data_IF_952846642651
#
_entry.id   IF_952846642651
#
_cell.length_a   1.000
_cell.length_b   1.000
_cell.length_c   1.000
_cell.angle_alpha   90.00
_cell.angle_beta   90.00
_cell.angle_gamma   90.00
#
_symmetry.space_group_name_H-M   'P 1'
#
loop_
_entity.id
_entity.type
_entity.pdbx_description
1 polymer ?
#
# COMPACT_ATOMS: atom_id res chain seq x y z
N UNK A 1 13.14 -5.63 -9.08
CA UNK A 1 11.39 -5.02 -8.60
C UNK A 1 10.67 -5.08 -9.95
N UNK A 2 9.47 -5.79 -9.92
CA UNK A 2 8.39 -5.16 -11.21
C UNK A 2 7.19 -4.38 -10.66
N UNK A 3 6.92 -3.76 -11.78
CA UNK A 3 6.02 -2.24 -11.34
C UNK A 3 4.60 -2.84 -12.56
N UNK A 4 3.81 -2.87 -11.88
CA UNK A 4 2.10 -2.94 -12.63
C UNK A 4 1.05 -1.21 -11.93
N UNK A 5 0.73 -0.55 -13.20
CA UNK A 5 0.14 0.00 -13.05
C UNK A 5 -1.62 -0.10 -13.23
N UNK A 6 -2.55 0.10 -12.38
CA UNK A 6 -4.06 -0.10 -12.72
C UNK A 6 -4.80 1.82 -12.37
N UNK A 7 -4.57 1.86 -13.84
CA UNK A 7 -4.96 3.41 -14.31
C UNK A 7 -6.18 3.93 -13.40
N UNK A 8 -6.97 3.11 -13.78
CA UNK A 8 -8.48 3.11 -13.59
C UNK A 8 -8.62 3.48 -12.31
N UNK A 9 -7.77 3.34 -11.34
CA UNK A 9 -7.75 3.60 -9.92
C UNK A 9 -7.01 4.28 -9.21
N UNK A 10 -5.91 4.80 -9.90
CA UNK A 10 -4.80 5.23 -9.28
C UNK A 10 -3.43 4.14 -8.86
N UNK A 11 -3.79 2.99 -8.55
CA UNK A 11 -2.97 1.96 -8.26
C UNK A 11 -1.79 1.35 -8.33
N UNK A 12 -0.68 1.32 -7.55
CA UNK A 12 0.50 1.18 -8.29
C UNK A 12 0.99 -0.59 -6.97
N UNK A 13 0.98 -1.78 -8.37
CA UNK A 13 1.89 -2.63 -7.43
C UNK A 13 3.09 -2.96 -7.59
N UNK A 14 3.89 -2.90 -6.63
CA UNK A 14 5.78 -3.30 -7.01
C UNK A 14 5.55 -4.65 -6.13
N UNK A 15 6.14 -5.26 -7.58
CA UNK A 15 6.16 -7.22 -6.98
C UNK A 15 7.65 -6.92 -6.34
N UNK A 16 8.16 -7.76 -5.40
CA UNK A 16 9.28 -7.75 -4.56
C UNK A 16 10.01 -6.79 -4.49
N UNK A 17 8.60 -6.01 -3.62
CA UNK A 17 9.18 -4.83 -2.82
C UNK A 17 10.14 -4.77 -1.56
N UNK A 18 10.09 -6.12 -0.91
CA UNK A 18 11.12 -6.04 0.32
C UNK A 18 11.88 -7.59 -0.28
N UNK A 19 12.76 -7.08 0.58
CA UNK A 19 14.08 -8.04 0.69
C UNK A 19 13.88 -9.26 1.46
N UNK A 20 14.29 -10.91 1.05
CA UNK A 20 13.81 -11.68 2.47
C UNK A 20 14.39 -11.29 3.78
N UNK A 21 15.28 -10.46 4.18
CA UNK A 21 15.62 -10.03 5.01
C UNK A 21 14.76 -8.89 5.35
N UNK A 22 13.60 -7.90 4.84
CA UNK A 22 13.18 -6.95 4.91
C UNK A 22 12.33 -7.75 5.62
N UNK A 23 11.47 -8.86 4.96
CA UNK A 23 10.33 -9.37 5.32
C UNK A 23 10.37 -10.08 6.38
N UNK A 24 11.44 -10.72 7.05
CA UNK A 24 11.50 -11.61 8.21
C UNK A 24 11.86 -10.16 9.18
N UNK A 25 12.31 -9.23 8.83
CA UNK A 25 12.69 -8.15 10.16
C UNK A 25 11.43 -7.53 10.18
N UNK A 26 10.54 -7.56 9.40
CA UNK A 26 9.45 -6.83 9.56
C UNK A 26 8.47 -7.84 10.47
N UNK A 27 8.42 -9.16 9.76
CA UNK A 27 7.46 -9.77 10.36
C UNK A 27 7.99 -10.13 12.22
N UNK A 28 9.04 -10.09 12.49
CA UNK A 28 9.74 -9.96 13.39
C UNK A 28 9.26 -8.54 14.35
N UNK A 29 8.93 -7.70 13.88
CA UNK A 29 8.36 -6.59 14.55
C UNK A 29 6.79 -6.01 14.49
N UNK A 30 6.59 -6.86 14.38
CA UNK A 30 5.09 -6.88 13.86
C UNK A 30 4.13 -8.08 14.76
N UNK A 31 5.20 -9.17 14.90
CA UNK A 31 4.41 -10.79 15.55
C UNK A 31 3.56 -10.49 16.53
N UNK A 32 4.55 -9.72 17.67
CA UNK A 32 3.81 -9.48 19.07
C UNK A 32 2.46 -8.64 18.84
N UNK A 33 2.26 -7.89 18.04
CA UNK A 33 0.98 -7.52 18.06
C UNK A 33 -0.42 -8.45 17.16
N UNK A 34 0.31 -9.04 16.28
CA UNK A 34 -0.38 -10.17 16.01
C UNK A 34 -1.80 -11.15 16.72
N UNK A 35 -2.93 -10.65 16.52
CA UNK A 35 -4.10 -10.97 17.39
C UNK A 35 -4.95 -11.75 16.50
N UNK A 36 -6.20 -12.37 16.95
CA UNK A 36 -6.76 -13.18 15.34
C UNK A 36 -8.11 -13.68 16.59
N UNK A 37 -9.28 -13.24 16.70
CA UNK A 37 -10.52 -14.76 16.73
C UNK A 37 -11.23 -14.74 15.86
N UNK A 38 -11.36 -16.45 15.75
CA UNK A 38 -12.34 -16.49 14.31
C UNK A 38 -11.61 -16.46 13.18
N UNK A 39 -12.67 -16.06 12.02
CA UNK A 39 -12.22 -16.14 10.75
C UNK A 39 -12.04 -14.67 10.39
N UNK A 40 -12.27 -13.47 11.26
CA UNK A 40 -12.46 -12.15 10.63
C UNK A 40 -10.77 -12.19 11.12
N UNK A 41 -10.15 -10.86 10.38
CA UNK A 41 -8.64 -10.14 10.27
C UNK A 41 -8.69 -9.38 11.63
N UNK A 42 -7.35 -9.88 12.45
CA UNK A 42 -7.06 -9.06 13.24
C UNK A 42 -6.17 -7.89 13.24
N UNK A 43 -6.46 -6.80 13.48
CA UNK A 43 -6.18 -5.89 12.91
C UNK A 43 -5.60 -5.24 14.29
N UNK A 44 -4.70 -4.65 13.78
CA UNK A 44 -3.47 -4.21 15.34
C UNK A 44 -2.92 -2.98 14.63
N UNK A 45 -2.70 -1.88 16.08
CA UNK A 45 -1.45 -0.95 15.98
C UNK A 45 -0.50 -1.39 15.58
N UNK A 46 0.47 -0.76 14.57
CA UNK A 46 2.11 -0.99 15.05
C UNK A 46 2.62 -0.23 15.31
N UNK A 47 2.49 1.30 14.88
CA UNK A 47 3.13 2.26 15.12
C UNK A 47 2.66 3.30 14.95
N UNK A 48 2.49 4.41 15.67
CA UNK A 48 2.33 6.11 15.10
C UNK A 48 3.38 6.77 14.90
N UNK A 49 3.09 8.02 14.39
CA UNK A 49 4.14 8.89 13.71
C UNK A 49 4.94 9.47 14.33
N UNK A 50 4.32 10.06 15.58
CA UNK A 50 4.87 10.22 16.61
C UNK A 50 4.57 10.14 18.47
N UNK A 51 5.29 10.38 19.10
CA UNK A 51 5.43 10.16 20.75
C UNK A 51 5.67 8.42 21.11
N UNK A 52 4.91 7.93 22.19
CA UNK A 52 5.22 7.16 23.01
C UNK A 52 5.28 5.36 21.94
N UNK A 53 4.16 5.62 21.33
CA UNK A 53 4.34 3.91 20.14
C UNK A 53 4.67 4.42 18.99
N UNK A 54 5.99 5.07 18.71
CA UNK A 54 6.59 5.27 17.57
C UNK A 54 7.72 4.03 17.72
N UNK A 55 7.69 3.35 16.25
CA UNK A 55 8.38 2.41 16.24
C UNK A 55 9.13 2.64 15.17
N UNK A 56 10.63 3.52 15.15
CA UNK A 56 11.23 4.04 13.90
C UNK A 56 11.63 3.27 13.06
N UNK A 57 11.96 1.90 12.87
CA UNK A 57 12.13 1.03 11.88
C UNK A 57 11.30 0.82 11.23
N UNK A 58 9.59 0.66 11.42
CA UNK A 58 8.41 0.94 10.85
C UNK A 58 8.29 2.14 9.70
N UNK A 59 8.55 3.22 10.19
CA UNK A 59 8.34 4.58 9.41
C UNK A 59 9.83 4.63 8.16
N UNK A 60 11.03 3.97 8.68
CA UNK A 60 11.74 3.95 8.04
C UNK A 60 12.07 3.36 6.92
N UNK A 61 11.03 2.09 6.92
CA UNK A 61 10.50 1.11 6.02
C UNK A 61 9.64 1.72 5.29
N UNK A 62 8.70 2.30 5.99
CA UNK A 62 7.41 2.77 4.89
C UNK A 62 8.18 3.79 4.10
N UNK A 63 9.00 4.82 4.62
CA UNK A 63 9.28 5.91 3.76
C UNK A 63 10.23 5.19 2.43
N UNK A 64 11.17 4.27 2.64
CA UNK A 64 11.62 3.84 1.66
C UNK A 64 11.26 2.65 0.75
N UNK A 65 10.22 2.06 1.27
CA UNK A 65 8.89 1.79 0.50
C UNK A 65 8.05 2.90 -0.54
N UNK A 66 8.09 4.01 0.14
CA UNK A 66 7.42 5.15 -0.68
C UNK A 66 8.59 5.33 -1.94
N UNK A 67 9.50 5.59 -1.11
CA UNK A 67 10.67 6.06 -2.55
C UNK A 67 11.01 5.21 -3.82
N UNK A 68 11.06 3.82 -3.36
CA UNK A 68 10.87 2.88 -4.36
C UNK A 68 9.81 2.82 -5.45
N UNK A 69 8.52 2.96 -4.61
CA UNK A 69 7.71 3.25 -5.78
C UNK A 69 7.33 4.55 -6.67
N UNK A 70 7.75 5.19 -6.13
CA UNK A 70 8.29 6.68 -6.59
C UNK A 70 9.33 6.33 -7.83
N UNK A 71 10.54 6.18 -7.41
CA UNK A 71 11.86 5.56 -8.44
C UNK A 71 10.79 4.59 -9.70
N UNK A 72 10.34 3.66 -9.08
CA UNK A 72 9.92 2.92 -10.63
C UNK A 72 8.98 3.47 -10.82
N UNK A 73 8.07 4.22 -10.82
CA UNK A 73 7.01 4.82 -11.37
C UNK A 73 7.83 5.75 -12.11
N UNK A 74 8.71 6.89 -11.67
CA UNK A 74 9.50 7.32 -12.60
C UNK A 74 10.43 6.54 -13.73
N UNK A 75 10.95 5.07 -13.42
CA UNK A 75 11.32 4.38 -13.75
C UNK A 75 10.70 3.64 -15.52
N UNK A 76 9.34 4.13 -15.34
CA UNK A 76 8.04 3.70 -16.02
C UNK A 76 7.54 4.57 -17.14
N UNK A 77 7.73 6.19 -16.63
CA UNK A 77 7.79 6.98 -17.57
C UNK A 77 8.89 7.41 -18.26
N UNK A 78 9.64 7.01 -17.92
CA UNK A 78 10.91 7.15 -19.33
C UNK A 78 10.94 5.88 -19.93
N UNK A 79 10.78 4.71 -19.47
CA UNK A 79 10.32 3.50 -20.37
C UNK A 79 8.94 3.79 -21.00
N UNK A 80 8.67 4.80 -21.24
CA UNK A 80 7.38 5.05 -22.40
C UNK A 80 6.32 3.95 -21.37
N UNK A 81 5.92 3.41 -20.41
CA UNK A 81 4.88 2.62 -19.99
C UNK A 81 3.72 2.89 -19.43
N UNK A 82 3.87 4.43 -18.92
CA UNK A 82 3.23 5.43 -18.68
C UNK A 82 3.38 7.10 -19.27
N UNK A 83 2.36 7.77 -19.90
CA UNK A 83 3.11 9.13 -20.33
C UNK A 83 3.36 9.98 -18.65
N UNK A 84 3.87 10.95 -19.04
CA UNK A 84 3.92 12.05 -17.66
C UNK A 84 2.41 12.82 -17.93
N UNK A 85 1.60 12.33 -18.98
CA UNK A 85 0.40 13.38 -19.16
C UNK A 85 -0.74 12.38 -18.29
N UNK A 86 -0.36 11.44 -18.13
CA UNK A 86 -1.31 10.29 -17.37
C UNK A 86 -1.17 10.47 -15.88
N UNK A 87 0.38 10.59 -15.92
CA UNK A 87 0.39 11.26 -13.97
C UNK A 87 0.03 12.14 -13.57
N UNK A 88 -0.07 13.33 -14.48
CA UNK A 88 -0.04 14.40 -14.48
C UNK A 88 -1.76 14.69 -13.97
N UNK A 89 -2.42 13.70 -14.63
CA UNK A 89 -3.88 13.62 -14.26
C UNK A 89 -4.46 13.06 -13.26
N UNK A 90 -3.61 11.85 -13.13
CA UNK A 90 -4.32 11.36 -11.58
C UNK A 90 -3.40 11.62 -10.28
N UNK A 91 -4.38 11.90 -9.79
CA UNK A 91 -3.81 12.47 -8.36
C UNK A 91 -2.69 11.53 -7.20
N UNK A 92 -2.99 10.89 -7.26
CA UNK A 92 -2.18 9.60 -6.98
C UNK A 92 -0.90 9.36 -7.51
N UNK A 93 -0.58 8.95 -9.00
CA UNK A 93 0.21 8.84 -9.60
C UNK A 93 1.52 10.12 -9.44
N UNK A 94 0.31 11.63 -9.33
CA UNK A 94 1.23 13.05 -8.96
C UNK A 94 1.68 13.63 -7.92
N UNK A 95 0.72 12.25 -7.23
CA UNK A 95 1.51 12.22 -5.57
C UNK A 95 2.98 11.56 -5.46
N UNK A 96 2.84 10.43 -6.16
CA UNK A 96 4.47 9.61 -6.10
C UNK A 96 5.52 10.57 -7.19
N UNK A 97 4.99 10.85 -8.06
CA UNK A 97 5.89 11.89 -8.87
C UNK A 97 6.49 13.15 -7.98
N UNK A 98 5.72 13.45 -7.23
CA UNK A 98 5.88 15.11 -6.76
C UNK A 98 7.03 14.21 -5.69
N UNK A 99 6.91 12.79 -5.15
CA UNK A 99 7.70 12.52 -4.23
C UNK A 99 9.19 12.48 -4.78
N UNK A 100 8.99 11.17 -6.07
CA UNK A 100 10.41 11.06 -6.90
C UNK A 100 11.02 12.15 -7.06
N UNK A 101 10.52 13.92 -7.38
CA UNK A 101 11.17 15.25 -6.99
C UNK A 101 11.54 15.38 -5.87
N UNK A 102 11.74 14.35 -4.97
CA UNK A 102 11.39 15.62 -3.46
C UNK A 102 11.15 16.52 -3.11
N UNK A 103 10.31 16.64 -3.86
CA UNK A 103 9.18 17.99 -3.57
C UNK A 103 8.27 17.87 -2.30
N UNK A 104 7.78 16.49 -2.05
CA UNK A 104 7.02 15.89 -1.02
C UNK A 104 7.88 15.08 0.00
N UNK A 105 8.40 14.35 0.67
CA UNK A 105 9.20 13.32 1.07
C UNK A 105 8.26 12.78 1.65
N UNK A 106 7.78 11.61 2.09
CA UNK A 106 7.00 10.41 2.72
C UNK A 106 7.29 10.92 3.56
N UNK A 107 5.66 11.20 4.75
CA UNK A 107 5.72 11.47 6.13
C UNK A 107 4.94 10.19 6.60
N UNK A 108 5.50 8.88 7.23
CA UNK A 108 4.67 8.15 7.91
C UNK A 108 4.06 8.19 9.19
N UNK A 109 2.81 8.79 8.66
CA UNK A 109 1.97 9.28 9.96
C UNK A 109 1.37 7.88 11.40
N UNK A 110 1.38 6.69 10.61
CA UNK A 110 1.03 5.95 11.17
C UNK A 110 1.25 4.10 10.63
N UNK A 111 1.31 3.16 11.04
CA UNK A 111 1.31 1.77 10.57
C UNK A 111 0.22 1.16 11.43
N UNK A 112 -0.18 0.56 10.37
CA UNK A 112 -1.74 -0.48 11.04
C UNK A 112 -0.98 -2.21 10.32
N UNK A 113 -1.46 -3.06 10.84
CA UNK A 113 -1.63 -4.05 10.04
C UNK A 113 -2.75 -5.21 10.57
N UNK A 114 -2.88 -5.98 9.64
CA UNK A 114 -4.06 -6.84 9.60
C UNK A 114 -3.44 -8.72 9.44
N UNK A 115 -3.97 -9.53 10.51
CA UNK A 115 -3.45 -10.46 10.16
C UNK A 115 -4.70 -11.28 10.04
N UNK A 116 -4.42 -12.24 8.96
CA UNK A 116 -5.16 -13.14 8.11
C UNK A 116 -5.40 -14.48 8.57
N UNK A 117 -6.25 -15.04 8.54
CA UNK A 117 -5.70 -16.95 9.10
C UNK A 117 -6.30 -17.31 7.37
N UNK A 118 -6.38 -18.91 7.21
CA UNK A 118 -6.65 -19.35 6.05
C UNK A 118 -8.12 -19.15 5.44
N UNK A 119 -8.69 -18.68 4.76
CA UNK A 119 -10.11 -18.48 4.27
C UNK A 119 -10.79 -16.84 4.79
N UNK A 120 -9.46 -16.02 5.89
CA UNK A 120 -10.02 -15.15 5.97
C UNK A 120 -9.97 -14.13 5.01
N UNK A 121 -11.50 -13.29 5.25
CA UNK A 121 -11.77 -12.02 3.69
C UNK A 121 -11.97 -10.99 4.56
N UNK A 122 -11.66 -9.89 4.46
CA UNK A 122 -12.08 -7.96 4.48
C UNK A 122 -13.22 -7.75 3.98
N UNK A 123 -14.29 -7.11 4.79
CA UNK A 123 -15.31 -6.66 3.68
C UNK A 123 -14.73 -5.15 2.82
N UNK A 124 -15.55 -5.37 1.33
CA UNK A 124 -15.56 -4.38 0.64
C UNK A 124 -15.51 -2.61 1.83
N UNK A 125 -14.74 -1.79 1.59
CA UNK A 125 -14.63 -0.50 2.19
C UNK A 125 -13.39 0.51 1.76
N UNK A 126 -13.82 1.63 2.08
CA UNK A 126 -12.93 2.63 1.78
C UNK A 126 -12.09 3.33 3.05
N UNK A 127 -10.80 3.45 3.60
CA UNK A 127 -9.73 4.14 4.47
C UNK A 127 -10.70 4.50 5.15
N UNK A 128 -10.70 6.06 4.27
CA UNK A 128 -11.39 7.60 4.73
C UNK A 128 -12.32 7.98 3.92
N UNK A 129 -13.08 9.32 4.48
CA UNK A 129 -13.76 10.22 3.77
C UNK A 129 -12.70 11.38 3.09
N UNK A 130 -11.17 11.23 3.24
CA UNK A 130 -10.69 11.70 2.08
C UNK A 130 -9.43 10.71 1.88
N UNK A 131 -8.68 11.69 0.56
CA UNK A 131 -7.52 11.12 0.15
C UNK A 131 -6.44 10.57 1.00
N UNK A 132 -6.38 9.46 1.11
CA UNK A 132 -5.15 9.28 2.53
C UNK A 132 -4.46 8.22 1.33
N UNK A 133 -2.87 8.83 1.15
CA UNK A 133 -2.05 8.16 0.00
C UNK A 133 -1.82 6.69 1.04
N UNK A 134 -1.90 5.63 0.82
CA UNK A 134 -1.47 4.52 1.53
C UNK A 134 -0.71 2.99 0.73
N UNK A 135 0.16 2.29 1.60
CA UNK A 135 0.54 1.50 1.14
C UNK A 135 0.38 0.24 2.20
N UNK A 136 0.20 -0.79 1.56
CA UNK A 136 -0.55 -2.17 1.42
C UNK A 136 0.70 -2.58 1.36
N UNK A 137 1.22 -3.83 2.68
CA UNK A 137 2.62 -4.34 2.25
C UNK A 137 2.24 -5.98 2.88
N UNK A 138 2.26 -7.03 1.52
CA UNK A 138 2.08 -8.56 1.84
C UNK A 138 3.05 -9.10 2.72
N UNK A 139 3.18 -9.75 3.90
CA UNK A 139 4.50 -10.86 4.41
C UNK A 139 3.69 -12.14 4.47
N UNK A 140 3.97 -13.28 4.21
CA UNK A 140 3.74 -14.34 4.41
C UNK A 140 2.65 -15.07 2.97
N UNK A 141 1.34 -16.17 3.20
CA UNK A 141 0.63 -16.26 2.53
C UNK A 141 0.52 -15.67 1.69
N UNK A 142 0.65 -15.76 0.11
CA UNK A 142 -0.23 -14.94 -1.07
C UNK A 142 -1.40 -14.70 -0.87
N UNK A 143 -1.88 -13.26 -1.24
CA UNK A 143 -3.62 -13.12 -1.13
C UNK A 143 -3.76 -12.19 -2.45
N UNK A 144 -5.27 -12.31 -2.00
CA UNK A 144 -6.03 -11.37 -3.19
C UNK A 144 -5.97 -10.25 -2.90
N UNK A 145 -5.14 -8.74 -3.68
CA UNK A 145 -6.31 -7.25 -3.24
C UNK A 145 -6.80 -6.91 -4.54
N UNK A 146 -8.28 -6.43 -3.77
CA UNK A 146 -9.03 -6.62 -4.79
C UNK A 146 -9.60 -4.72 -4.83
N UNK A 147 -9.28 -3.62 -6.00
CA UNK A 147 -9.85 -2.46 -6.05
C UNK A 147 -10.30 -2.60 -7.22
N UNK A 148 -11.90 -1.15 -6.97
CA UNK A 148 -12.45 -0.64 -7.88
C UNK A 148 -13.68 -1.40 -7.55
N UNK A 149 -14.32 -2.00 -6.42
CA UNK A 149 -15.49 -2.44 -5.82
C UNK A 149 -16.66 -1.64 -5.19
N UNK A 150 -17.70 -0.77 -5.95
CA UNK A 150 -18.57 -0.17 -5.36
C UNK A 150 -18.50 -0.87 -3.88
N UNK A 151 -18.36 0.20 -2.90
CA UNK A 151 -18.68 0.00 -1.55
C UNK A 151 -20.68 0.02 -1.30
N UNK A 152 -21.04 -0.45 -0.34
CA UNK A 152 -22.44 -0.44 -0.08
C UNK A 152 -23.03 1.26 0.43
N UNK A 153 -22.22 1.84 1.17
CA UNK A 153 -22.16 3.48 1.15
C UNK A 153 -21.23 4.32 0.45
N UNK A 154 -20.93 4.64 -0.25
CA UNK A 154 -19.46 5.10 -1.49
C UNK A 154 -19.65 6.33 -0.92
N UNK A 155 -18.24 6.89 -0.72
CA UNK A 155 -18.22 8.05 -0.19
C UNK A 155 -17.48 8.79 -1.67
N UNK A 156 -17.73 10.57 -1.05
CA UNK A 156 -17.68 11.17 -2.44
C UNK A 156 -16.38 10.90 -3.17
N UNK A 157 -15.01 10.56 -2.86
CA UNK A 157 -14.05 10.50 -3.13
C UNK A 157 -14.06 8.81 -3.53
N UNK A 158 -14.93 8.16 -3.77
CA UNK A 158 -14.46 6.64 -4.08
C UNK A 158 -14.37 6.53 -5.40
N UNK A 159 -13.47 6.04 -6.01
CA UNK A 159 -13.82 5.15 -7.44
C UNK A 159 -13.81 4.04 -7.66
N UNK A 160 -15.02 3.57 -7.92
CA UNK A 160 -15.34 2.47 -8.40
C UNK A 160 -15.80 1.98 -9.91
N UNK A 161 -15.67 0.79 -10.27
CA UNK A 161 -16.09 0.61 -11.40
C UNK A 161 -15.40 -1.04 -12.12
N UNK A 162 -15.33 -1.75 -12.81
CA UNK A 162 -15.00 -3.09 -12.86
C UNK A 162 -14.05 -3.43 -12.22
N UNK A 163 -14.00 -4.64 -10.88
CA UNK A 163 -13.03 -4.76 -9.87
C UNK A 163 -11.75 -5.60 -10.45
N UNK A 164 -11.07 -5.25 -10.12
CA UNK A 164 -9.51 -5.44 -10.23
C UNK A 164 -9.03 -6.34 -9.26
N UNK A 165 -8.34 -7.93 -9.86
CA UNK A 165 -7.70 -8.57 -9.16
C UNK A 165 -6.70 -8.36 -8.81
N UNK A 166 -5.52 -8.16 -7.78
CA UNK A 166 -3.87 -8.43 -7.93
C UNK A 166 -3.62 -9.12 -6.64
N UNK A 167 -2.87 -10.43 -7.35
CA UNK A 167 -2.54 -11.77 -6.06
C UNK A 167 -1.22 -10.62 -5.74
N UNK A 168 -1.01 -10.49 -4.11
CA UNK A 168 0.16 -10.08 -3.67
C UNK A 168 0.58 -10.91 -3.15
N UNK A 169 1.87 -11.36 -3.54
CA UNK A 169 2.86 -12.29 -2.74
C UNK A 169 3.76 -11.87 -1.48
N UNK A 170 4.29 -12.26 -0.54
CA UNK A 170 5.13 -12.03 0.37
C UNK A 170 6.00 -11.32 -0.30
N UNK A 171 6.36 -10.15 0.83
CA UNK A 171 7.28 -8.86 -0.20
C UNK A 171 6.65 -7.84 -1.04
N UNK A 172 5.54 -8.55 -1.54
CA UNK A 172 4.93 -7.44 -2.38
C UNK A 172 4.16 -5.70 -1.56
N UNK A 173 4.13 -4.82 -2.57
CA UNK A 173 3.67 -3.38 -2.19
C UNK A 173 2.72 -2.82 -2.61
N UNK A 174 1.44 -1.86 -2.55
CA UNK A 174 0.75 -2.07 -3.70
C UNK A 174 0.21 -0.31 -2.86
N UNK A 175 0.67 0.17 -3.61
CA UNK A 175 0.38 2.32 -3.61
C UNK A 175 -1.35 2.61 -4.18
N UNK A 176 -2.06 3.26 -3.22
CA UNK A 176 -3.26 3.70 -3.57
C UNK A 176 -3.51 5.05 -2.35
N UNK A 177 -4.36 5.52 -3.21
CA UNK A 177 -5.23 6.67 -2.14
C UNK A 177 -6.55 6.52 -1.63
#
# INVERSE_FOLDING_TARGET
MELSIIKEYGCVHLKNALTLTEQSSLLSLVSSNVRGVGTAPGIFHASSGTGPHCVPPLHALGESLFTRCAEALSEAVEGGNITAGEVERDPSLKRLADLASGSRPPVISNVTGASYKPGSTMVNHSDLDRPLYTMSVAVGEACDFVVGRRTSRPKGNERSGRPVKVRMCSGDAIYFD
#
